data_IF_078153629693
#
_entry.id   IF_078153629693
#
_cell.length_a   1.000
_cell.length_b   1.000
_cell.length_c   1.000
_cell.angle_alpha   90.00
_cell.angle_beta   90.00
_cell.angle_gamma   90.00
#
_symmetry.space_group_name_H-M   'P 1'
#
loop_
_entity.id
_entity.type
_entity.pdbx_description
1 polymer ?
#
# COMPACT_ATOMS: atom_id res chain seq x y z
N UNK A 1 -4.77 10.39 -27.72
CA UNK A 1 -4.72 8.90 -27.92
C UNK A 1 -3.89 9.25 -26.24
N UNK A 2 -4.12 8.06 -25.41
CA UNK A 2 -4.16 7.55 -24.24
C UNK A 2 -3.03 7.65 -23.47
N UNK A 3 -2.39 8.60 -22.59
CA UNK A 3 -0.69 8.31 -22.39
C UNK A 3 -0.89 6.82 -21.58
N UNK A 4 -0.18 6.59 -22.07
CA UNK A 4 0.40 4.99 -21.62
C UNK A 4 0.86 4.56 -20.52
N UNK A 5 -0.19 3.28 -19.87
CA UNK A 5 -0.08 2.91 -18.63
C UNK A 5 0.62 1.95 -18.03
N UNK A 6 2.30 2.19 -18.75
CA UNK A 6 3.12 0.76 -18.87
C UNK A 6 4.39 1.41 -17.80
N UNK A 7 4.70 2.87 -17.71
CA UNK A 7 5.41 3.46 -16.42
C UNK A 7 5.18 3.03 -15.33
N UNK A 8 3.77 3.06 -14.54
CA UNK A 8 3.24 2.58 -13.59
C UNK A 8 3.68 1.21 -13.14
N UNK A 9 3.70 -0.05 -13.94
CA UNK A 9 3.51 -0.93 -13.96
C UNK A 9 5.27 -1.55 -13.33
N UNK A 10 6.22 -1.19 -14.02
CA UNK A 10 7.99 -1.93 -13.77
C UNK A 10 8.45 -0.83 -12.30
N UNK A 11 8.34 0.44 -11.97
CA UNK A 11 8.93 1.18 -11.14
C UNK A 11 8.47 1.17 -9.49
N UNK A 12 7.93 0.40 -9.24
CA UNK A 12 7.03 0.88 -8.02
C UNK A 12 6.34 -0.35 -7.13
N UNK A 13 6.57 -1.58 -7.35
CA UNK A 13 6.35 -3.09 -6.71
C UNK A 13 7.20 -3.30 -6.14
N UNK A 14 8.54 -3.41 -6.15
CA UNK A 14 9.80 -4.11 -5.40
C UNK A 14 9.73 -3.30 -4.10
N UNK A 15 10.65 -2.03 -4.34
CA UNK A 15 11.22 -1.19 -3.75
C UNK A 15 10.17 -0.63 -3.17
N UNK A 16 9.03 -0.22 -3.13
CA UNK A 16 7.86 0.57 -2.11
C UNK A 16 7.43 -0.70 -1.34
N UNK A 17 7.29 -2.02 -1.68
CA UNK A 17 6.60 -2.58 -0.36
C UNK A 17 7.73 -3.06 0.46
N UNK A 18 9.11 -3.25 -0.16
CA UNK A 18 10.29 -3.42 1.23
C UNK A 18 10.13 -2.42 1.86
N UNK A 19 10.04 -0.77 1.41
CA UNK A 19 10.54 0.01 2.25
C UNK A 19 9.49 0.38 3.41
N UNK A 20 7.85 -0.32 2.47
CA UNK A 20 6.85 -0.12 3.80
C UNK A 20 7.14 -1.04 4.13
N UNK A 21 7.50 -2.51 4.09
CA UNK A 21 7.44 -3.58 5.69
C UNK A 21 8.70 -2.80 6.37
N UNK A 22 9.83 -2.48 6.35
CA UNK A 22 10.58 -1.52 6.86
C UNK A 22 10.42 -0.35 8.01
N UNK A 23 9.27 0.50 7.32
CA UNK A 23 8.80 1.32 8.30
C UNK A 23 8.01 0.74 8.92
N UNK A 24 7.07 -0.16 8.98
CA UNK A 24 6.13 -0.96 9.40
C UNK A 24 6.62 -1.67 10.26
N UNK A 25 8.02 -2.44 10.62
CA UNK A 25 8.78 -3.36 11.00
C UNK A 25 9.48 -1.79 12.55
N UNK A 26 9.75 -0.72 11.81
CA UNK A 26 10.59 0.15 13.21
C UNK A 26 9.15 0.45 14.65
N UNK A 27 10.11 0.32 15.45
CA UNK A 27 9.26 0.92 16.88
C UNK A 27 8.98 2.39 16.51
N UNK A 28 7.28 2.01 17.43
CA UNK A 28 6.94 3.62 17.45
C UNK A 28 7.58 4.42 18.50
N UNK A 29 8.24 4.01 19.13
CA UNK A 29 9.43 4.67 20.23
C UNK A 29 10.65 4.80 19.58
N UNK A 30 10.71 4.84 18.28
CA UNK A 30 12.32 5.31 17.27
C UNK A 30 12.04 6.89 17.20
N UNK A 31 13.40 7.18 16.53
CA UNK A 31 13.18 8.42 15.93
C UNK A 31 12.65 8.56 14.50
N UNK A 32 12.62 7.32 13.86
CA UNK A 32 11.55 7.27 13.00
C UNK A 32 10.19 7.05 12.87
N UNK A 33 9.86 6.94 14.22
CA UNK A 33 8.22 7.09 14.12
C UNK A 33 7.20 8.04 13.65
N UNK A 34 7.63 9.14 13.85
CA UNK A 34 6.76 10.13 13.13
C UNK A 34 6.59 9.84 11.22
N UNK A 35 7.00 8.91 10.41
CA UNK A 35 6.97 7.90 9.17
C UNK A 35 6.01 7.35 9.10
N UNK A 36 6.06 6.49 10.51
CA UNK A 36 5.26 5.21 10.94
C UNK A 36 4.15 6.14 10.76
N UNK A 37 3.62 6.65 12.21
CA UNK A 37 2.74 7.54 12.45
C UNK A 37 1.74 8.06 11.39
N UNK A 38 2.47 8.90 10.23
CA UNK A 38 2.55 9.46 9.48
C UNK A 38 1.46 8.33 8.16
N UNK A 39 2.19 6.96 7.80
CA UNK A 39 1.76 6.18 7.51
C UNK A 39 0.56 5.82 7.91
N UNK A 40 0.60 5.10 9.26
CA UNK A 40 -0.94 4.72 9.48
C UNK A 40 -1.83 5.65 9.41
N UNK A 41 -1.81 6.96 10.12
CA UNK A 41 -2.59 7.81 9.63
C UNK A 41 -3.32 7.88 8.06
N UNK A 42 -1.92 8.06 7.10
CA UNK A 42 -2.37 7.87 5.67
C UNK A 42 -3.29 6.51 5.41
N UNK A 43 -3.45 5.97 6.22
CA UNK A 43 -3.77 4.54 6.11
C UNK A 43 -5.22 4.56 6.67
N UNK A 44 -5.84 5.12 7.70
CA UNK A 44 -6.67 5.29 8.02
C UNK A 44 -7.57 6.24 7.51
N UNK A 45 -7.19 7.87 7.39
CA UNK A 45 -8.12 8.74 6.72
C UNK A 45 -7.69 8.81 5.07
N UNK A 46 -7.13 8.34 4.25
CA UNK A 46 -6.78 8.77 3.49
C UNK A 46 -7.22 7.65 2.43
N UNK A 47 -7.37 6.65 2.72
CA UNK A 47 -7.58 5.03 1.84
C UNK A 47 -8.94 4.97 2.01
N UNK A 48 -9.94 4.57 0.85
CA UNK A 48 -11.25 4.08 0.86
C UNK A 48 -11.04 2.81 1.96
N UNK A 49 -12.24 2.66 2.14
CA UNK A 49 -12.77 1.19 3.14
C UNK A 49 -12.10 0.20 2.55
N UNK A 50 -12.21 0.02 1.57
CA UNK A 50 -11.67 -1.63 0.29
C UNK A 50 -10.27 -1.21 0.27
N UNK A 51 -9.71 -0.22 -0.10
CA UNK A 51 -8.19 0.39 -0.22
C UNK A 51 -7.57 -0.25 1.14
N UNK A 52 -8.05 0.53 2.18
CA UNK A 52 -7.42 -0.47 3.11
C UNK A 52 -7.79 -1.46 3.82
N UNK A 53 -9.03 -2.26 3.83
CA UNK A 53 -8.86 -3.59 3.72
C UNK A 53 -7.63 -4.43 3.20
N UNK A 54 -7.59 -4.08 2.22
CA UNK A 54 -6.39 -5.16 0.89
C UNK A 54 -5.34 -4.92 1.46
N UNK A 55 -4.72 -3.23 2.12
CA UNK A 55 -3.22 -2.81 2.05
C UNK A 55 -3.27 -3.33 3.83
N UNK A 56 -4.48 -3.67 4.83
CA UNK A 56 -4.26 -3.89 5.67
C UNK A 56 -3.46 -5.87 5.42
N UNK A 57 -4.60 -6.71 4.88
CA UNK A 57 -4.21 -8.34 4.65
C UNK A 57 -2.99 -8.79 3.94
N UNK A 58 -2.94 -7.29 3.26
CA UNK A 58 -1.58 -8.13 2.45
C UNK A 58 0.02 -7.12 3.52
N UNK A 59 -0.10 -5.96 4.18
CA UNK A 59 0.88 -5.62 4.95
C UNK A 59 0.88 -6.01 6.23
N UNK A 60 -0.06 -6.51 7.33
CA UNK A 60 -0.04 -6.75 8.21
C UNK A 60 -0.56 -8.01 8.57
N UNK A 61 -1.44 -8.83 7.38
CA UNK A 61 -1.59 -10.55 7.65
C UNK A 61 -0.54 -11.04 7.02
N UNK A 62 0.33 -10.62 5.98
CA UNK A 62 1.49 -11.11 5.10
C UNK A 62 0.17 -11.89 4.05
N UNK A 63 -0.66 -11.76 3.74
CA UNK A 63 -1.29 -12.18 2.50
C UNK A 63 -1.00 -11.90 1.24
N UNK A 64 -1.07 -13.27 0.55
CA UNK A 64 -0.77 -12.98 -0.85
C UNK A 64 -2.36 -12.06 -1.89
N UNK A 65 -2.06 -12.11 -2.88
CA UNK A 65 -3.07 -11.89 -3.87
C UNK A 65 -4.19 -12.55 -4.26
N UNK A 66 -3.93 -13.89 -4.17
CA UNK A 66 -4.55 -14.97 -4.38
C UNK A 66 -5.31 -15.03 -3.07
N UNK A 67 -4.63 -15.25 -2.16
CA UNK A 67 -4.99 -15.47 -0.52
C UNK A 67 -6.51 -14.43 -0.55
N UNK A 68 -6.08 -13.27 -0.58
CA UNK A 68 -7.07 -11.65 -0.54
C UNK A 68 -8.25 -12.50 -1.98
N UNK A 69 -7.46 -12.45 -2.94
CA UNK A 69 -8.66 -12.74 -3.60
C UNK A 69 -9.66 -13.65 -3.10
N UNK A 70 -9.74 -14.74 -2.51
CA UNK A 70 -10.41 -15.97 -2.16
C UNK A 70 -10.92 -15.11 -0.98
N UNK A 71 -10.26 -14.75 0.12
CA UNK A 71 -11.12 -13.82 1.20
C UNK A 71 -11.97 -13.29 1.03
N UNK A 72 -11.67 -12.14 -0.06
CA UNK A 72 -12.86 -11.19 -0.16
C UNK A 72 -13.96 -11.38 -1.26
N UNK A 73 -14.05 -12.42 -2.10
CA UNK A 73 -14.73 -13.19 -3.05
C UNK A 73 -14.52 -12.03 -4.09
N UNK A 74 -13.62 -11.82 -4.46
CA UNK A 74 -12.79 -10.68 -5.64
C UNK A 74 -12.13 -11.34 -6.39
N UNK A 75 -12.01 -10.83 -7.99
CA UNK A 75 -10.66 -11.21 -8.70
C UNK A 75 -9.70 -10.75 -8.77
N UNK A 76 -8.60 -11.84 -8.68
CA UNK A 76 -7.14 -11.27 -8.92
C UNK A 76 -6.46 -9.26 -9.32
N UNK A 77 -7.46 -9.33 -10.36
CA UNK A 77 -7.45 -8.40 -10.96
C UNK A 77 -7.80 -7.03 -10.53
N UNK A 78 -8.92 -7.54 -9.28
CA UNK A 78 -9.60 -6.36 -8.72
C UNK A 78 -8.69 -6.04 -7.95
N UNK A 79 -8.29 -7.10 -7.44
CA UNK A 79 -7.07 -6.57 -5.46
C UNK A 79 -6.02 -6.25 -6.12
N UNK A 80 -5.38 -6.56 -7.37
CA UNK A 80 -4.36 -6.03 -7.65
C UNK A 80 -4.30 -4.63 -8.15
N UNK A 81 -5.50 -4.34 -8.82
CA UNK A 81 -5.88 -2.58 -9.21
C UNK A 81 -6.14 -1.84 -8.26
N UNK A 82 -6.94 -2.18 -7.28
CA UNK A 82 -6.95 -1.67 -5.82
C UNK A 82 -5.89 -1.39 -4.85
N UNK A 83 -4.97 -2.33 -4.76
CA UNK A 83 -3.59 -2.44 -4.29
C UNK A 83 -2.63 -1.60 -4.72
N UNK A 84 -3.00 -1.27 -6.28
CA UNK A 84 -2.02 0.02 -6.86
C UNK A 84 -2.67 1.65 -6.79
N UNK A 85 -4.22 0.86 -6.86
CA UNK A 85 -4.18 2.67 -6.38
C UNK A 85 -4.11 2.93 -4.95
N UNK A 86 -4.23 2.38 -4.21
CA UNK A 86 -4.12 2.72 -2.38
C UNK A 86 -2.44 2.85 -2.27
N UNK A 87 -1.27 1.93 -3.12
CA UNK A 87 0.00 2.71 -2.89
C UNK A 87 0.08 3.67 -3.47
N UNK A 88 -0.43 3.97 -4.74
CA UNK A 88 -0.41 5.03 -5.62
C UNK A 88 -0.38 6.57 -4.20
N UNK A 89 -1.88 6.27 -3.57
CA UNK A 89 -2.03 7.44 -2.91
C UNK A 89 -1.43 7.60 -1.58
N UNK A 90 -0.95 6.39 -0.75
CA UNK A 90 0.06 6.27 0.34
C UNK A 90 1.34 6.89 -0.39
N UNK A 91 1.95 6.85 -1.76
CA UNK A 91 3.41 7.27 -1.63
C UNK A 91 3.20 8.85 -2.46
N UNK A 92 2.08 9.28 -2.63
CA UNK A 92 2.15 10.42 -3.00
C UNK A 92 2.05 11.50 -1.91
N UNK A 93 1.31 10.97 -0.38
CA UNK A 93 1.60 11.54 1.20
C UNK A 93 3.12 11.25 1.54
N UNK A 94 3.67 10.34 1.27
CA UNK A 94 4.67 9.96 2.00
C UNK A 94 5.77 10.99 1.03
N UNK A 95 5.47 10.84 -0.34
CA UNK A 95 6.58 12.17 -0.90
C UNK A 95 6.89 13.51 -0.70
N UNK A 96 5.84 13.72 -0.09
CA UNK A 96 5.72 15.18 0.15
C UNK A 96 5.90 15.36 1.85
N UNK A 97 6.40 14.13 2.53
CA UNK A 97 6.57 14.47 4.36
C UNK A 97 7.58 13.63 4.56
N UNK A 98 8.55 13.13 3.77
CA UNK A 98 10.10 12.76 3.75
C UNK A 98 10.76 13.58 3.39
#
# INVERSE_FOLDING_TARGET
MLMNNRIARDFFQGDFDEEFRRILEKDIASPQSKIKKIMLKAIKNELTARQSEIIMLYYFKGMNISEISEKLGITHSAVSITMRRARNRLFRILKYTL
#
